data_IF_139031527441
#
_entry.id   IF_139031527441
#
_cell.length_a   1.000
_cell.length_b   1.000
_cell.length_c   1.000
_cell.angle_alpha   90.00
_cell.angle_beta   90.00
_cell.angle_gamma   90.00
#
_symmetry.space_group_name_H-M   'P 1'
#
loop_
_entity.id
_entity.type
_entity.pdbx_description
1 polymer ?
#
# COMPACT_ATOMS: atom_id res chain seq x y z
N UNK A 1 10.09 15.30 12.23
CA UNK A 1 9.13 15.67 11.77
C UNK A 1 8.65 14.13 10.98
N UNK A 2 7.46 14.19 11.80
CA UNK A 2 6.71 12.49 11.69
C UNK A 2 5.62 13.02 10.41
N UNK A 3 5.72 12.41 9.42
CA UNK A 3 5.28 11.95 7.81
C UNK A 3 4.11 11.27 8.80
N UNK A 4 2.47 11.13 7.82
CA UNK A 4 1.60 10.18 8.43
C UNK A 4 0.57 10.47 7.45
N UNK A 5 0.47 9.28 7.03
CA UNK A 5 0.07 8.75 5.67
C UNK A 5 -1.21 7.74 6.24
N UNK A 6 -2.15 8.66 6.02
CA UNK A 6 -3.91 8.19 5.97
C UNK A 6 -4.43 7.09 5.23
N UNK A 7 -4.72 5.72 5.93
CA UNK A 7 -5.09 4.87 4.62
C UNK A 7 -6.59 5.00 4.91
N UNK A 8 -7.32 4.88 4.01
CA UNK A 8 -9.19 4.99 4.08
C UNK A 8 -9.56 4.30 3.17
N UNK A 9 -10.61 3.72 3.70
CA UNK A 9 -11.74 3.13 2.55
C UNK A 9 -12.73 3.53 2.70
N UNK A 10 -13.74 4.68 2.38
CA UNK A 10 -15.02 5.31 2.69
C UNK A 10 -16.03 4.67 1.98
N UNK A 11 -15.91 3.73 1.63
CA UNK A 11 -17.19 2.94 0.63
C UNK A 11 -16.86 1.67 1.14
N UNK A 12 -18.10 0.65 0.60
CA UNK A 12 -17.61 -1.18 0.98
C UNK A 12 -17.17 -1.31 -0.28
N UNK A 13 -16.59 -0.70 -0.97
CA UNK A 13 -15.74 -1.26 -2.05
C UNK A 13 -14.38 -0.83 -2.04
N UNK A 14 -13.15 -1.84 -2.38
CA UNK A 14 -12.08 -1.66 -2.94
C UNK A 14 -11.72 -0.37 -3.41
N UNK A 15 -12.48 -0.27 -4.67
CA UNK A 15 -11.82 1.06 -5.41
C UNK A 15 -12.10 2.28 -4.78
N UNK A 16 -12.94 2.28 -3.67
CA UNK A 16 -13.30 3.34 -2.77
C UNK A 16 -11.87 3.80 -2.19
N UNK A 17 -11.07 2.97 -1.69
CA UNK A 17 -9.71 2.98 -0.82
C UNK A 17 -8.79 4.02 -1.80
N UNK A 18 -8.13 4.96 -0.58
CA UNK A 18 -7.48 6.50 -0.88
C UNK A 18 -6.87 6.44 -0.06
N UNK A 19 -6.17 7.52 -0.13
CA UNK A 19 -4.71 7.84 1.08
C UNK A 19 -4.91 9.34 0.89
N UNK A 20 -4.40 9.86 2.24
CA UNK A 20 -3.66 11.06 2.44
C UNK A 20 -2.63 11.38 3.08
N UNK A 21 -1.50 12.31 2.70
CA UNK A 21 -0.44 12.17 3.38
C UNK A 21 -0.40 13.78 4.15
N UNK A 22 0.52 13.84 4.93
CA UNK A 22 0.40 14.76 6.30
C UNK A 22 1.45 14.58 7.00
N UNK A 23 2.10 15.92 6.56
CA UNK A 23 3.26 16.26 7.64
C UNK A 23 3.21 16.30 9.32
N UNK A 24 2.05 16.06 9.76
CA UNK A 24 1.96 15.81 11.17
C UNK A 24 1.11 14.77 11.54
N UNK A 25 0.97 13.91 12.74
CA UNK A 25 -0.35 13.59 13.40
C UNK A 25 -1.60 14.56 13.48
N UNK A 26 -0.92 15.75 13.71
CA UNK A 26 -2.51 16.97 13.97
C UNK A 26 -2.93 17.03 12.57
N UNK A 27 -2.18 17.16 11.95
CA UNK A 27 -3.13 17.10 10.34
C UNK A 27 -3.64 15.93 10.07
N UNK A 28 -3.23 14.99 9.91
CA UNK A 28 -3.97 13.50 9.43
C UNK A 28 -5.47 13.48 10.73
N UNK A 29 -5.14 14.08 11.96
CA UNK A 29 -6.78 13.70 12.96
C UNK A 29 -7.58 14.83 11.86
N UNK A 30 -6.98 15.95 11.66
CA UNK A 30 -7.69 17.43 10.84
C UNK A 30 -8.92 16.40 9.96
N UNK A 31 -7.51 15.54 9.04
CA UNK A 31 -7.86 14.80 7.77
C UNK A 31 -9.11 13.86 8.38
N UNK A 32 -9.18 13.15 9.26
CA UNK A 32 -10.53 12.25 9.54
C UNK A 32 -11.50 12.63 9.94
N UNK A 33 -11.43 14.18 10.32
CA UNK A 33 -12.94 14.74 10.67
C UNK A 33 -13.23 15.76 9.42
N UNK A 34 -12.53 16.03 8.50
CA UNK A 34 -13.13 16.52 6.95
C UNK A 34 -13.71 15.15 6.36
N UNK A 35 -13.26 14.28 6.58
CA UNK A 35 -13.53 12.69 5.56
C UNK A 35 -15.13 12.42 6.31
N UNK A 36 -15.50 13.22 7.87
CA UNK A 36 -16.57 12.34 8.27
C UNK A 36 -17.53 13.54 7.70
N UNK A 37 -16.61 14.54 7.96
CA UNK A 37 -18.50 15.44 7.40
C UNK A 37 -18.69 15.93 6.28
N UNK A 38 -17.78 15.35 5.29
CA UNK A 38 -18.01 15.02 3.43
C UNK A 38 -18.92 13.85 3.68
N UNK A 39 -18.93 12.72 4.49
CA UNK A 39 -19.97 11.72 4.33
C UNK A 39 -21.39 12.56 5.46
N UNK A 40 -21.25 12.92 6.14
CA UNK A 40 -22.51 13.43 7.04
C UNK A 40 -23.01 14.52 5.97
N UNK A 41 -22.32 14.86 5.10
CA UNK A 41 -23.11 15.97 3.82
C UNK A 41 -23.44 15.64 2.85
N UNK A 42 -22.79 14.46 2.43
CA UNK A 42 -23.26 13.13 1.54
C UNK A 42 -24.81 12.65 1.75
N UNK A 43 -24.94 12.38 3.28
CA UNK A 43 -26.08 11.84 3.23
C UNK A 43 -27.24 13.12 3.78
N UNK A 44 -27.20 13.96 4.12
CA UNK A 44 -27.90 14.84 4.50
C UNK A 44 -27.70 16.56 3.76
N UNK A 45 -28.14 16.04 2.27
CA UNK A 45 -27.28 17.30 1.33
C UNK A 45 -28.52 18.67 1.33
N UNK A 46 -29.83 18.34 2.29
CA UNK A 46 -30.73 19.68 2.22
C UNK A 46 -30.13 20.23 4.17
N UNK A 47 -29.07 19.96 4.68
CA UNK A 47 -28.34 20.38 5.67
C UNK A 47 -27.44 21.63 5.64
N UNK A 48 -27.97 22.89 5.85
CA UNK A 48 -26.58 23.64 5.49
C UNK A 48 -25.64 23.86 6.95
N UNK A 49 -25.77 23.46 7.79
CA UNK A 49 -24.41 23.17 8.81
C UNK A 49 -24.36 21.78 9.31
N UNK A 50 -23.54 21.12 8.94
CA UNK A 50 -23.26 19.80 9.49
C UNK A 50 -22.49 20.11 11.29
N UNK A 51 -23.33 19.22 12.25
CA UNK A 51 -23.26 19.33 13.55
C UNK A 51 -22.89 17.76 14.35
N UNK A 52 -22.45 17.39 14.36
CA UNK A 52 -21.52 15.98 15.04
C UNK A 52 -20.94 16.28 16.52
N UNK A 53 -21.05 15.52 17.30
CA UNK A 53 -20.41 15.08 18.80
C UNK A 53 -19.28 13.99 18.40
N UNK A 54 -18.34 14.20 19.46
CA UNK A 54 -17.26 13.24 19.42
C UNK A 54 -17.15 11.75 19.11
N UNK A 55 -18.36 11.29 19.89
CA UNK A 55 -18.68 9.79 20.00
C UNK A 55 -19.44 9.52 18.62
N UNK A 56 -19.95 10.55 18.07
CA UNK A 56 -20.42 10.45 16.63
C UNK A 56 -19.21 9.61 15.37
N UNK A 57 -18.33 10.56 16.08
CA UNK A 57 -16.80 10.48 15.16
C UNK A 57 -16.36 9.39 15.47
N UNK A 58 -16.23 8.99 16.59
CA UNK A 58 -15.52 7.71 16.60
C UNK A 58 -16.55 6.10 16.51
N UNK A 59 -18.01 6.18 16.37
CA UNK A 59 -18.30 5.15 15.91
C UNK A 59 -17.98 4.96 14.65
N UNK A 60 -17.78 6.28 13.68
CA UNK A 60 -17.35 6.26 12.24
C UNK A 60 -16.05 5.51 11.99
N UNK A 61 -15.39 5.65 12.82
CA UNK A 61 -13.13 5.51 12.61
C UNK A 61 -13.77 3.54 13.29
N UNK A 62 -14.66 3.21 14.29
CA UNK A 62 -14.77 1.76 14.52
C UNK A 62 -15.13 0.88 13.01
N UNK A 63 -16.39 1.65 12.52
CA UNK A 63 -17.24 1.13 11.67
C UNK A 63 -15.91 0.65 10.53
N UNK A 64 -15.54 1.97 9.43
CA UNK A 64 -14.46 1.50 8.85
C UNK A 64 -13.58 0.26 8.90
N UNK A 65 -13.29 -0.22 10.00
CA UNK A 65 -12.72 -1.70 10.22
C UNK A 65 -13.19 -3.25 9.43
N UNK A 66 -14.64 -2.68 9.09
CA UNK A 66 -15.32 -4.36 8.64
C UNK A 66 -14.85 -4.32 7.30
N UNK A 67 -14.26 -3.70 6.67
CA UNK A 67 -14.71 -3.65 4.76
C UNK A 67 -13.20 -4.22 4.05
N UNK A 68 -11.99 -4.63 4.99
CA UNK A 68 -10.65 -5.00 4.05
C UNK A 68 -10.71 -6.28 4.19
N UNK A 69 -11.71 -7.22 3.69
CA UNK A 69 -12.34 -8.30 4.10
C UNK A 69 -11.75 -10.10 2.63
N UNK A 70 -10.94 -8.95 1.79
CA UNK A 70 -10.66 -10.02 0.76
C UNK A 70 -8.89 -9.77 0.05
N UNK A 71 -8.17 -10.94 0.84
CA UNK A 71 -7.03 -11.19 0.75
C UNK A 71 -6.09 -10.56 1.62
N UNK A 72 -4.74 -10.64 1.82
CA UNK A 72 -4.44 -9.69 2.75
C UNK A 72 -3.47 -8.87 1.84
N UNK A 73 -4.59 -7.68 1.51
CA UNK A 73 -3.80 -6.34 1.17
C UNK A 73 -2.79 -5.72 1.61
N UNK A 74 -1.84 -5.18 0.51
CA UNK A 74 -0.42 -5.10 0.84
C UNK A 74 -0.19 -4.06 -0.18
N UNK A 75 0.13 -2.76 0.70
CA UNK A 75 0.82 -1.70 0.27
C UNK A 75 2.47 -1.61 -0.12
N UNK A 76 3.11 -1.36 -1.08
CA UNK A 76 4.49 -1.23 -1.05
C UNK A 76 5.03 0.15 -1.11
N UNK A 77 5.67 -0.20 -0.60
CA UNK A 77 6.60 1.56 -0.32
C UNK A 77 8.04 1.60 -1.21
N UNK A 78 8.41 2.38 -2.22
CA UNK A 78 9.54 1.88 -2.24
C UNK A 78 10.07 3.79 -3.17
N UNK A 79 11.49 3.58 -2.37
CA UNK A 79 12.40 4.74 -2.77
C UNK A 79 13.41 4.38 -3.67
N UNK A 80 13.50 4.52 -4.88
CA UNK A 80 14.73 3.97 -5.98
C UNK A 80 15.78 5.13 -5.90
N UNK A 81 15.31 5.60 -5.44
CA UNK A 81 16.86 7.36 -5.47
C UNK A 81 16.88 8.09 -4.25
N UNK A 82 18.06 8.65 -3.90
CA UNK A 82 18.58 9.33 -2.62
C UNK A 82 17.14 10.68 -2.32
N UNK A 83 16.92 11.03 -3.56
CA UNK A 83 15.80 12.25 -3.03
C UNK A 83 14.84 11.86 -2.95
N UNK A 84 14.16 12.25 -1.83
CA UNK A 84 12.96 12.14 -1.05
C UNK A 84 12.23 11.92 -2.40
N UNK A 85 11.40 12.86 -3.15
CA UNK A 85 10.71 12.85 -4.28
C UNK A 85 10.55 11.61 -5.48
N UNK A 86 11.39 10.99 -4.73
CA UNK A 86 11.19 9.23 -5.67
C UNK A 86 10.79 8.78 -5.06
N UNK A 87 9.85 8.70 -4.02
CA UNK A 87 9.03 7.83 -2.76
C UNK A 87 7.52 7.55 -3.96
N UNK A 88 7.67 6.48 -3.71
CA UNK A 88 6.22 5.96 -3.99
C UNK A 88 6.09 5.04 -3.64
N UNK A 89 4.50 5.00 -3.88
CA UNK A 89 3.59 3.72 -3.09
C UNK A 89 2.91 2.63 -3.79
N UNK A 90 3.10 1.60 -4.34
CA UNK A 90 1.56 0.67 -5.37
C UNK A 90 0.42 -0.29 -4.33
N UNK A 91 -0.63 -0.41 -4.16
CA UNK A 91 -1.10 -1.29 -3.51
C UNK A 91 -1.34 -2.38 -4.27
N UNK A 92 -1.31 -3.74 -4.04
CA UNK A 92 -2.24 -4.98 -4.47
C UNK A 92 -3.16 -5.88 -3.32
N UNK A 93 -3.84 -6.42 -3.19
CA UNK A 93 -4.98 -7.17 -3.41
C UNK A 93 -4.30 -7.98 -2.47
N UNK A 94 -3.04 -8.38 -3.09
CA UNK A 94 -2.50 -9.83 -2.10
C UNK A 94 -0.99 -10.00 -2.08
N UNK A 95 -0.18 -10.50 -0.81
CA UNK A 95 0.70 -10.19 -0.41
C UNK A 95 1.23 -10.91 -2.04
N UNK A 96 1.15 -11.80 -2.60
CA UNK A 96 1.73 -12.37 -3.58
C UNK A 96 1.71 -11.40 -4.91
N UNK A 97 0.63 -10.96 -5.41
CA UNK A 97 0.97 -9.72 -6.32
C UNK A 97 1.44 -8.51 -5.99
N UNK A 98 1.68 -7.93 -4.86
CA UNK A 98 2.50 -7.11 -4.22
C UNK A 98 4.19 -7.85 -4.82
N UNK A 99 4.68 -9.25 -4.85
CA UNK A 99 5.82 -9.98 -4.42
C UNK A 99 5.68 -9.22 -6.05
N UNK A 100 4.83 -10.10 -6.66
CA UNK A 100 4.81 -10.08 -8.62
C UNK A 100 5.40 -8.63 -9.30
N UNK A 101 4.71 -7.18 -8.41
CA UNK A 101 4.78 -5.97 -8.33
C UNK A 101 6.60 -5.47 -8.30
N UNK A 102 7.20 -6.17 -7.38
CA UNK A 102 8.28 -6.34 -7.00
C UNK A 102 8.87 -6.36 -8.48
N UNK A 103 8.88 -7.60 -8.67
CA UNK A 103 9.81 -8.21 -9.83
C UNK A 103 9.28 -7.63 -11.19
N UNK A 104 7.88 -6.92 -11.92
CA UNK A 104 7.77 -5.85 -12.55
C UNK A 104 8.64 -5.03 -12.64
N UNK A 105 8.79 -4.47 -11.35
CA UNK A 105 9.79 -2.82 -11.01
C UNK A 105 10.97 -2.86 -11.89
N UNK A 106 11.31 -4.09 -11.46
CA UNK A 106 13.12 -4.39 -11.69
C UNK A 106 12.84 -4.55 -13.33
N UNK A 107 11.84 -6.05 -13.63
CA UNK A 107 12.13 -6.10 -15.21
C UNK A 107 11.71 -5.14 -16.30
N UNK A 108 10.79 -4.04 -15.98
CA UNK A 108 11.25 -2.59 -16.54
C UNK A 108 12.18 -1.81 -16.72
N UNK A 109 13.06 -1.57 -15.25
CA UNK A 109 14.40 -1.02 -15.15
C UNK A 109 15.22 -2.16 -16.18
N UNK A 110 15.39 -3.24 -16.59
CA UNK A 110 16.13 -4.36 -17.27
C UNK A 110 15.45 -3.85 -18.07
N UNK A 111 14.38 -3.51 -19.22
CA UNK A 111 13.75 -3.36 -20.51
C UNK A 111 13.91 -2.10 -20.82
N UNK A 112 14.29 -1.07 -19.66
CA UNK A 112 14.93 0.54 -20.11
C UNK A 112 16.34 0.27 -20.49
N UNK A 113 17.18 -0.45 -20.03
CA UNK A 113 18.67 -0.39 -20.15
C UNK A 113 18.95 -1.48 -21.37
N UNK A 114 18.27 -2.36 -21.79
CA UNK A 114 17.73 -3.45 -22.65
C UNK A 114 17.03 -3.42 -23.83
N UNK A 115 16.98 -1.64 -23.97
CA UNK A 115 15.80 -1.79 -25.35
C UNK A 115 16.06 -2.77 -26.32
N UNK A 116 16.65 -2.91 -27.07
CA UNK A 116 16.96 -3.90 -27.98
C UNK A 116 17.05 -5.58 -28.05
N UNK A 117 16.62 -6.00 -26.71
CA UNK A 117 16.69 -6.54 -26.59
C UNK A 117 14.72 -7.93 -25.78
N UNK A 118 14.34 -8.18 -27.16
CA UNK A 118 13.22 -8.99 -26.83
C UNK A 118 12.23 -9.30 -25.82
N UNK A 119 13.34 -10.36 -25.07
CA UNK A 119 13.37 -11.16 -23.99
C UNK A 119 14.69 -11.08 -23.35
N UNK A 120 14.58 -10.55 -22.03
CA UNK A 120 15.31 -10.36 -21.14
C UNK A 120 15.04 -11.38 -19.80
N UNK A 121 16.43 -12.13 -19.63
CA UNK A 121 15.93 -13.44 -18.76
C UNK A 121 17.02 -12.65 -17.36
N UNK A 122 16.41 -12.75 -16.26
CA UNK A 122 17.80 -12.48 -15.46
C UNK A 122 18.15 -14.22 -13.99
N UNK A 123 18.28 -14.22 -13.33
CA UNK A 123 18.29 -14.74 -12.17
C UNK A 123 18.37 -14.26 -10.90
N UNK A 124 17.80 -14.46 -9.92
CA UNK A 124 16.62 -14.20 -8.37
C UNK A 124 18.10 -13.43 -7.84
N UNK A 125 19.48 -13.51 -7.86
CA UNK A 125 20.12 -13.55 -7.20
C UNK A 125 20.53 -11.78 -7.96
N UNK A 126 20.44 -11.37 -8.90
CA UNK A 126 20.51 -9.98 -9.69
C UNK A 126 19.15 -9.43 -9.31
N UNK A 127 18.04 -9.98 -9.01
CA UNK A 127 16.79 -9.48 -8.56
C UNK A 127 17.06 -8.59 -7.07
N UNK A 128 17.68 -9.73 -5.94
CA UNK A 128 18.03 -9.50 -4.44
C UNK A 128 19.16 -8.46 -4.55
N UNK A 129 19.95 -8.73 -5.65
CA UNK A 129 21.23 -7.22 -5.55
C UNK A 129 20.15 -5.68 -5.93
N UNK A 130 19.50 -6.20 -6.74
CA UNK A 130 18.55 -5.15 -7.18
C UNK A 130 17.78 -4.13 -6.39
N UNK A 131 17.22 -4.84 -5.17
CA UNK A 131 16.08 -4.53 -4.09
C UNK A 131 16.99 -4.33 -2.82
N UNK A 132 18.39 -5.07 -2.92
CA UNK A 132 19.36 -4.24 -1.65
C UNK A 132 19.74 -2.96 -2.16
N UNK A 133 19.95 -2.56 -3.35
CA UNK A 133 20.45 -1.17 -4.18
C UNK A 133 19.22 0.00 -4.21
N UNK A 134 17.94 -0.49 -3.73
CA UNK A 134 17.03 0.56 -3.71
C UNK A 134 17.24 1.21 -2.55
N UNK A 135 16.89 2.31 -2.18
CA UNK A 135 17.57 3.31 -1.05
C UNK A 135 16.37 2.87 0.62
N UNK A 136 14.93 2.74 -0.26
CA UNK A 136 13.79 2.25 0.77
C UNK A 136 13.02 1.10 0.15
N UNK A 137 13.07 -0.06 0.59
CA UNK A 137 11.68 -0.87 0.07
C UNK A 137 11.00 -1.34 1.32
N UNK A 138 9.67 -1.45 1.92
CA UNK A 138 8.82 -2.14 3.04
C UNK A 138 7.49 -2.18 1.85
N UNK A 139 6.92 -3.14 2.83
CA UNK A 139 5.57 -3.04 2.71
C UNK A 139 5.09 -3.16 3.99
N UNK A 140 3.11 -2.89 3.65
CA UNK A 140 2.41 -2.99 4.75
C UNK A 140 1.34 -4.04 4.30
N UNK A 141 1.44 -4.69 5.29
CA UNK A 141 0.54 -6.11 5.14
C UNK A 141 -0.59 -6.00 5.90
N UNK A 142 -1.70 -5.93 5.39
CA UNK A 142 -3.23 -5.75 6.20
C UNK A 142 -3.56 -7.54 6.87
N UNK A 143 -3.57 -7.32 8.37
CA UNK A 143 -3.97 -8.22 9.58
C UNK A 143 -5.47 -8.05 9.43
N UNK A 144 -6.31 -9.12 9.40
CA UNK A 144 -7.68 -9.08 9.30
C UNK A 144 -7.84 -9.00 10.76
N UNK A 145 -7.19 -9.89 11.88
CA UNK A 145 -7.26 -9.88 13.87
C UNK A 145 -7.00 -8.86 14.59
N UNK A 146 -6.21 -8.05 13.95
CA UNK A 146 -6.21 -6.45 14.37
C UNK A 146 -6.31 -5.82 13.74
N UNK A 147 -6.76 -5.50 12.40
CA UNK A 147 -7.10 -4.67 11.78
C UNK A 147 -6.40 -3.59 11.61
N UNK A 148 -5.07 -4.20 11.63
CA UNK A 148 -4.20 -2.72 11.27
C UNK A 148 -3.07 -3.70 9.78
N UNK A 149 -2.45 -2.81 9.77
CA UNK A 149 -0.99 -3.01 8.74
C UNK A 149 0.40 -3.08 9.52
N UNK A 150 0.74 -4.54 9.77
CA UNK A 150 1.96 -4.58 9.78
C UNK A 150 3.04 -4.85 8.79
N UNK A 151 4.05 -4.03 9.30
CA UNK A 151 5.08 -4.15 8.56
C UNK A 151 6.16 -4.43 8.18
N UNK A 152 6.80 -4.72 7.28
CA UNK A 152 7.86 -6.01 6.95
C UNK A 152 8.82 -4.66 5.62
N UNK A 153 10.36 -5.32 5.68
CA UNK A 153 11.26 -5.22 5.50
C UNK A 153 11.91 -6.07 4.18
N UNK A 154 13.13 -4.87 3.15
CA UNK A 154 13.41 -6.15 2.76
C UNK A 154 13.82 -7.18 2.82
N UNK A 155 14.62 -8.09 3.84
CA UNK A 155 14.77 -9.15 3.83
C UNK A 155 13.50 -10.11 3.94
N UNK A 156 12.43 -9.68 4.54
CA UNK A 156 10.80 -10.34 4.57
C UNK A 156 10.62 -10.32 2.85
N UNK A 157 10.43 -9.26 2.47
CA UNK A 157 9.95 -9.34 0.76
C UNK A 157 10.62 -10.22 -0.41
N UNK A 158 12.06 -10.25 0.15
CA UNK A 158 13.02 -11.15 -0.52
C UNK A 158 12.67 -13.04 -0.34
N UNK A 159 12.54 -12.92 0.75
CA UNK A 159 11.99 -14.22 1.33
C UNK A 159 10.91 -14.80 0.32
N UNK A 160 9.95 -13.50 0.54
CA UNK A 160 8.67 -14.03 0.03
C UNK A 160 8.38 -14.32 -1.71
N UNK A 161 9.47 -13.34 -2.41
CA UNK A 161 9.61 -13.22 -3.66
C UNK A 161 10.90 -14.88 -4.25
N UNK A 162 11.32 -15.31 -3.23
CA UNK A 162 11.70 -16.66 -3.08
C UNK A 162 10.89 -18.16 -3.27
N UNK A 163 9.82 -17.90 -2.13
CA UNK A 163 8.85 -19.05 -2.19
C UNK A 163 8.12 -18.77 -3.21
N UNK A 164 7.41 -17.75 -3.80
CA UNK A 164 6.38 -17.06 -5.02
C UNK A 164 6.98 -17.95 -6.43
N UNK A 165 9.24 -17.83 -6.35
CA UNK A 165 9.22 -17.61 -7.74
C UNK A 165 9.45 -19.61 -7.32
N UNK A 166 9.84 -20.01 -6.49
CA UNK A 166 10.02 -21.18 -6.04
C UNK A 166 8.36 -22.16 -6.69
N UNK A 167 7.78 -21.69 -6.30
CA UNK A 167 6.03 -22.56 -6.70
C UNK A 167 5.99 -22.51 -7.85
N UNK A 168 6.20 -21.44 -8.78
CA UNK A 168 6.00 -21.36 -10.09
C UNK A 168 6.63 -22.03 -10.81
N UNK A 169 7.96 -22.28 -10.43
CA UNK A 169 9.05 -23.16 -10.97
C UNK A 169 8.53 -24.96 -10.99
N UNK A 170 7.79 -24.97 -9.56
CA UNK A 170 7.23 -26.05 -9.19
C UNK A 170 6.19 -26.75 -9.75
N UNK A 171 5.62 -26.13 -10.29
CA UNK A 171 3.64 -26.63 -10.79
C UNK A 171 4.55 -26.60 -12.02
N UNK A 172 5.35 -26.36 -12.76
CA UNK A 172 5.81 -27.06 -14.60
C UNK A 172 5.96 -28.23 -14.09
N UNK A 173 5.91 -29.39 -13.30
CA UNK A 173 6.33 -31.15 -13.86
C UNK A 173 4.93 -31.63 -13.85
#
# INVERSE_FOLDING_TARGET
MSHTILLVQPGQHPETRTYSDYESVNECMEGVCKIYEEQLKRRNPNTPTITYDISQLFDFVDQGSSVFARMSHTILLVQPGQHPETRTYSDYESVNECMEGVCKIYEEQLKRRNPNTPTITYDISQLFDFVDQLIDLSCLVYQKSTNTYAPYNKEWIKEKIYVLLRQAAGTNV
#
